data_IF_330857983693
#
_entry.id   IF_330857983693
#
_cell.length_a   1.000
_cell.length_b   1.000
_cell.length_c   1.000
_cell.angle_alpha   90.00
_cell.angle_beta   90.00
_cell.angle_gamma   90.00
#
_symmetry.space_group_name_H-M   'P 1'
#
loop_
_entity.id
_entity.type
_entity.pdbx_description
1 polymer ?
#
# COMPACT_ATOMS: atom_id res chain seq x y z
N UNK A 1 0.90 4.18 8.14
CA UNK A 1 -0.16 4.69 9.05
C UNK A 1 0.97 5.51 10.30
N UNK A 2 0.20 5.90 11.43
CA UNK A 2 0.71 6.65 12.85
C UNK A 2 1.60 5.67 13.59
N UNK A 3 1.40 4.44 13.46
CA UNK A 3 2.54 3.49 14.10
C UNK A 3 3.57 3.22 12.83
N UNK A 4 3.87 3.11 11.28
CA UNK A 4 4.92 3.53 10.38
C UNK A 4 5.57 4.32 10.67
N UNK A 5 5.00 5.98 10.53
CA UNK A 5 5.58 7.02 10.87
C UNK A 5 5.99 7.03 11.98
N UNK A 6 5.83 6.84 13.42
CA UNK A 6 5.90 6.73 14.83
C UNK A 6 7.63 5.86 14.50
N UNK A 7 7.58 4.65 13.94
CA UNK A 7 8.54 3.81 14.11
C UNK A 7 9.67 4.87 13.45
N UNK A 8 9.68 5.36 12.62
CA UNK A 8 11.32 6.19 12.20
C UNK A 8 11.42 5.51 10.72
N UNK A 9 10.96 4.11 10.49
CA UNK A 9 11.78 3.19 9.50
C UNK A 9 12.05 3.26 8.41
N UNK A 10 11.27 4.29 7.61
CA UNK A 10 11.14 5.07 5.83
C UNK A 10 12.64 5.75 6.03
N UNK A 11 12.61 6.78 7.01
CA UNK A 11 13.04 7.67 7.35
C UNK A 11 15.04 7.04 7.56
N UNK A 12 14.85 6.14 8.51
CA UNK A 12 16.11 5.12 9.06
C UNK A 12 17.05 4.59 7.74
N UNK A 13 16.02 3.56 7.19
CA UNK A 13 16.46 2.59 5.89
C UNK A 13 16.82 3.67 4.73
N UNK A 14 16.08 4.39 4.45
CA UNK A 14 16.26 5.35 3.43
C UNK A 14 17.19 6.92 2.94
N UNK A 15 17.80 7.33 4.70
CA UNK A 15 18.82 7.90 5.23
C UNK A 15 20.38 7.22 4.50
N UNK A 16 20.32 5.89 4.88
CA UNK A 16 20.82 4.73 5.19
C UNK A 16 21.63 4.32 3.89
N UNK A 17 20.52 4.28 3.05
CA UNK A 17 20.59 4.17 0.94
C UNK A 17 21.07 5.37 0.08
N UNK A 18 20.30 6.28 0.80
CA UNK A 18 20.67 8.03 0.17
C UNK A 18 20.94 9.24 1.08
N UNK A 19 22.14 9.31 1.35
CA UNK A 19 22.31 9.91 2.97
C UNK A 19 22.33 11.33 2.37
N UNK A 20 22.04 11.98 1.07
CA UNK A 20 21.65 13.51 0.73
C UNK A 20 19.91 13.61 0.15
N UNK A 21 19.39 12.79 0.36
CA UNK A 21 17.90 12.40 0.55
C UNK A 21 16.80 12.95 1.59
N UNK A 22 16.35 14.59 1.36
CA UNK A 22 15.49 15.03 2.37
C UNK A 22 14.13 14.20 2.42
N UNK A 23 13.82 13.16 3.89
CA UNK A 23 13.19 12.35 3.53
C UNK A 23 11.67 13.04 4.88
N UNK A 24 10.42 13.14 4.08
CA UNK A 24 9.18 13.81 4.90
C UNK A 24 8.32 12.36 5.08
N UNK A 25 7.72 12.43 6.06
CA UNK A 25 6.61 11.56 6.64
C UNK A 25 5.53 12.05 6.98
N UNK A 26 4.39 11.99 6.43
CA UNK A 26 2.98 12.09 6.79
C UNK A 26 2.09 11.28 7.67
N UNK A 27 1.52 10.60 9.15
CA UNK A 27 0.73 10.28 9.13
C UNK A 27 -0.63 10.64 8.48
N UNK A 28 -1.16 9.79 7.92
CA UNK A 28 -2.62 9.88 7.69
C UNK A 28 -3.64 8.81 7.65
N UNK A 29 -4.12 8.95 9.54
CA UNK A 29 -4.65 8.18 10.20
C UNK A 29 -6.41 7.87 9.40
N UNK A 30 -6.89 9.02 9.08
CA UNK A 30 -7.99 9.13 8.63
C UNK A 30 -8.51 8.37 7.00
N UNK A 31 -7.50 7.83 6.05
CA UNK A 31 -7.44 7.59 5.10
C UNK A 31 -7.73 5.74 4.97
N UNK A 32 -7.20 5.19 5.39
CA UNK A 32 -7.38 3.87 6.09
C UNK A 32 -9.16 3.57 5.93
N UNK A 33 -9.75 4.22 6.98
CA UNK A 33 -11.08 3.64 7.57
C UNK A 33 -12.40 4.44 6.06
N UNK A 34 -11.34 5.18 5.69
CA UNK A 34 -12.55 5.71 4.22
C UNK A 34 -12.08 5.03 3.18
N UNK A 35 -11.17 3.96 3.24
CA UNK A 35 -10.76 2.89 2.11
C UNK A 35 -12.03 1.59 2.17
N UNK A 36 -11.84 1.19 3.73
CA UNK A 36 -12.33 0.38 4.17
C UNK A 36 -14.43 0.38 3.97
N UNK A 37 -14.86 1.65 4.47
CA UNK A 37 -15.78 2.42 3.91
C UNK A 37 -16.16 2.43 2.47
N UNK A 38 -15.45 2.29 1.69
CA UNK A 38 -15.50 2.37 0.14
C UNK A 38 -15.41 3.85 -0.45
N UNK A 39 -15.39 4.57 0.69
CA UNK A 39 -15.59 6.03 0.13
C UNK A 39 -14.32 6.93 -0.59
N UNK A 40 -14.34 6.32 -1.55
CA UNK A 40 -12.91 6.00 -2.76
C UNK A 40 -13.25 7.65 -4.03
N UNK A 41 -14.36 8.05 -3.92
CA UNK A 41 -14.41 9.16 -4.46
C UNK A 41 -15.30 10.23 -3.71
N UNK A 42 -15.20 10.01 -2.61
CA UNK A 42 -16.14 10.96 -1.85
C UNK A 42 -15.83 12.37 -1.70
N UNK A 43 -16.54 13.65 -1.67
CA UNK A 43 -15.81 15.03 -1.38
C UNK A 43 -14.54 15.04 0.05
N UNK A 44 -15.30 14.46 1.49
CA UNK A 44 -14.76 14.35 2.54
C UNK A 44 -13.28 13.47 1.79
N UNK A 45 -13.28 12.23 1.27
CA UNK A 45 -12.15 11.98 1.22
C UNK A 45 -11.06 12.39 0.41
N UNK A 46 -11.71 13.28 -0.62
CA UNK A 46 -11.15 14.33 -1.51
C UNK A 46 -10.10 15.88 -0.61
N UNK A 47 -10.80 15.82 0.26
CA UNK A 47 -10.72 17.30 1.12
C UNK A 47 -9.86 16.62 2.29
N UNK A 48 -9.85 15.48 2.58
CA UNK A 48 -8.72 14.85 3.57
C UNK A 48 -7.53 14.55 2.90
N UNK A 49 -7.47 14.08 2.17
CA UNK A 49 -6.06 14.01 1.24
C UNK A 49 -5.32 15.73 1.09
N UNK A 50 -6.38 16.47 0.61
CA UNK A 50 -5.67 17.61 0.40
C UNK A 50 -5.10 18.45 1.39
N UNK A 51 -5.64 17.70 2.94
CA UNK A 51 -5.06 18.61 3.84
C UNK A 51 -3.76 17.54 3.89
N UNK A 52 -3.71 16.12 3.95
CA UNK A 52 -2.47 15.52 4.30
C UNK A 52 -1.36 15.85 3.23
N UNK A 53 -1.65 15.72 2.06
CA UNK A 53 -0.57 16.27 0.91
C UNK A 53 0.03 17.78 0.90
N UNK A 54 -0.83 18.53 1.78
CA UNK A 54 -0.40 19.99 1.35
C UNK A 54 1.06 19.97 1.88
N UNK A 55 1.27 19.59 3.10
CA UNK A 55 2.85 19.72 3.86
C UNK A 55 3.35 19.14 3.00
N UNK A 56 3.24 18.37 2.00
CA UNK A 56 4.23 17.43 1.39
C UNK A 56 4.32 18.19 -0.09
N UNK A 57 3.61 18.72 -0.28
CA UNK A 57 3.19 19.88 -1.61
C UNK A 57 4.16 21.26 -1.51
N UNK A 58 4.56 21.76 0.00
CA UNK A 58 5.17 22.77 0.69
C UNK A 58 6.71 22.52 -0.22
N UNK A 59 6.87 21.34 0.59
CA UNK A 59 8.51 21.03 0.96
C UNK A 59 9.05 20.46 -0.53
N UNK A 60 7.97 20.52 -1.77
CA UNK A 60 8.13 20.42 -3.32
C UNK A 60 9.15 18.77 -3.45
N UNK A 61 8.27 17.90 -2.94
CA UNK A 61 8.62 16.73 -3.16
C UNK A 61 8.46 15.97 -4.33
N UNK A 62 9.86 15.24 -4.81
CA UNK A 62 9.72 14.69 -6.69
C UNK A 62 9.30 13.25 -6.48
N UNK A 63 8.91 12.53 -5.10
CA UNK A 63 8.58 11.32 -5.03
C UNK A 63 7.97 11.20 -4.15
N UNK A 64 6.88 10.11 -3.75
CA UNK A 64 5.83 9.78 -2.87
C UNK A 64 5.58 8.66 -2.74
N UNK A 65 6.01 8.25 -1.85
CA UNK A 65 5.59 6.63 -1.36
C UNK A 65 4.32 6.19 -0.64
N UNK A 66 3.36 5.34 -1.33
CA UNK A 66 2.49 5.10 -1.07
C UNK A 66 2.48 3.78 0.06
N UNK A 67 2.63 4.43 1.44
CA UNK A 67 3.47 3.69 2.47
C UNK A 67 2.16 2.82 3.10
N UNK A 68 1.51 2.31 3.13
CA UNK A 68 0.15 1.77 3.21
C UNK A 68 -0.67 1.05 2.27
N UNK A 69 -0.39 -0.58 2.36
CA UNK A 69 -1.62 -1.10 1.74
C UNK A 69 -2.94 -0.75 1.26
N UNK A 70 -3.60 0.56 1.89
CA UNK A 70 -4.54 0.54 1.40
C UNK A 70 -4.20 1.68 0.22
N UNK A 71 -3.50 3.08 -0.07
CA UNK A 71 -3.02 3.60 -0.54
C UNK A 71 -3.35 3.53 -1.79
N UNK A 72 -2.96 2.48 -2.95
CA UNK A 72 -3.02 1.97 -4.20
C UNK A 72 -4.44 2.79 -4.42
N UNK A 73 -5.49 1.96 -3.33
CA UNK A 73 -6.73 2.62 -4.34
C UNK A 73 -7.11 4.01 -4.38
N UNK A 74 -6.69 4.71 -3.41
CA UNK A 74 -6.76 6.20 -3.82
C UNK A 74 -5.48 6.38 -4.74
N UNK A 75 -4.98 6.01 -5.56
CA UNK A 75 -3.70 6.91 -6.44
C UNK A 75 -4.15 7.52 -7.21
N UNK A 76 -5.39 7.64 -8.13
CA UNK A 76 -6.19 8.34 -8.73
C UNK A 76 -6.81 9.79 -8.21
N UNK A 77 -6.63 9.43 -6.73
CA UNK A 77 -6.97 10.75 -6.29
C UNK A 77 -5.64 11.69 -5.94
N UNK A 78 -4.90 11.00 -5.61
CA UNK A 78 -3.63 11.27 -5.10
C UNK A 78 -2.56 11.52 -5.91
N UNK A 79 -2.54 11.04 -7.13
CA UNK A 79 -1.96 11.77 -8.40
C UNK A 79 -2.28 13.35 -8.61
N UNK A 80 -3.64 13.44 -9.23
CA UNK A 80 -4.06 15.02 -8.95
C UNK A 80 -3.51 16.36 -7.99
N UNK A 81 -3.08 15.75 -6.90
CA UNK A 81 -3.88 16.96 -5.62
C UNK A 81 -2.31 16.79 -5.20
N UNK A 82 -1.17 15.65 -5.19
CA UNK A 82 0.24 15.92 -4.79
C UNK A 82 1.07 16.63 -5.99
N UNK A 83 0.55 16.47 -7.15
CA UNK A 83 1.36 17.43 -8.00
C UNK A 83 1.61 15.89 -9.41
N UNK A 84 1.41 16.61 -11.18
CA UNK A 84 1.56 15.69 -12.07
C UNK A 84 3.00 15.34 -11.68
N UNK A 85 4.12 15.78 -11.41
CA UNK A 85 5.55 15.42 -11.55
C UNK A 85 6.05 15.06 -10.59
N UNK A 86 4.83 14.47 -9.29
CA UNK A 86 5.46 13.51 -8.25
C UNK A 86 4.94 12.07 -8.88
N UNK A 87 6.60 11.81 -8.57
CA UNK A 87 6.77 9.99 -8.64
C UNK A 87 5.67 9.21 -7.54
N UNK A 88 4.81 8.64 -8.13
CA UNK A 88 3.97 7.55 -6.74
C UNK A 88 4.53 6.09 -6.66
N UNK A 89 4.97 6.12 -5.69
CA UNK A 89 5.90 4.52 -5.45
C UNK A 89 4.55 3.60 -4.71
N UNK A 90 4.15 2.66 -5.37
CA UNK A 90 3.46 1.66 -5.13
C UNK A 90 3.90 0.70 -4.31
N UNK A 91 3.88 0.40 -3.36
CA UNK A 91 5.02 -0.72 -2.43
C UNK A 91 4.47 -2.04 -2.71
N UNK A 92 3.47 -2.28 -3.64
CA UNK A 92 2.74 -3.73 -3.14
C UNK A 92 3.67 -4.02 -4.41
N UNK A 93 3.77 -3.19 -5.81
CA UNK A 93 4.13 -3.41 -7.06
C UNK A 93 5.81 -3.58 -6.84
N UNK A 94 6.85 -2.95 -5.92
CA UNK A 94 8.04 -3.30 -5.62
C UNK A 94 8.09 -4.46 -5.05
N UNK A 95 7.36 -4.75 -3.61
CA UNK A 95 7.28 -6.18 -3.31
C UNK A 95 7.29 -7.18 -4.57
N UNK A 96 6.60 -7.16 -5.15
CA UNK A 96 6.23 -8.01 -6.40
C UNK A 96 7.10 -8.28 -7.32
N UNK A 97 7.75 -7.33 -7.69
CA UNK A 97 9.16 -6.93 -8.56
C UNK A 97 9.96 -7.47 -7.60
N UNK A 98 10.71 -7.24 -6.80
CA UNK A 98 11.26 -8.51 -5.45
C UNK A 98 11.11 -9.50 -5.29
N UNK A 99 10.23 -9.71 -5.02
CA UNK A 99 9.97 -11.47 -5.04
C UNK A 99 10.18 -11.96 -6.16
N UNK A 100 9.81 -11.65 -7.30
CA UNK A 100 10.30 -11.84 -8.69
C UNK A 100 11.59 -12.25 -9.01
N UNK A 101 12.52 -11.26 -8.67
CA UNK A 101 14.30 -11.01 -8.93
C UNK A 101 14.27 -12.04 -7.60
N UNK A 102 14.02 -12.34 -6.42
CA UNK A 102 14.38 -13.53 -5.24
C UNK A 102 14.68 -14.89 -6.07
N UNK A 103 13.24 -14.84 -6.60
CA UNK A 103 13.02 -16.40 -7.42
C UNK A 103 13.91 -16.84 -8.37
N UNK A 104 13.91 -15.50 -9.25
CA UNK A 104 15.01 -16.17 -10.31
C UNK A 104 16.58 -16.63 -9.87
N UNK A 105 17.06 -15.57 -8.60
CA UNK A 105 18.17 -16.15 -8.12
C UNK A 105 17.95 -17.23 -7.00
N UNK A 106 16.92 -17.72 -6.83
CA UNK A 106 17.35 -18.80 -6.25
C UNK A 106 15.97 -20.49 -7.13
N UNK A 107 16.49 -20.57 -8.19
CA UNK A 107 16.22 -21.67 -8.75
C UNK A 107 15.21 -22.75 -8.13
N UNK A 108 16.13 -23.22 -7.07
CA UNK A 108 15.93 -24.72 -6.25
C UNK A 108 14.33 -24.23 -6.02
N UNK A 109 14.17 -23.00 -5.43
CA UNK A 109 13.10 -22.78 -4.77
C UNK A 109 11.94 -22.45 -5.63
N UNK A 110 12.53 -21.70 -6.69
CA UNK A 110 11.48 -21.43 -7.62
C UNK A 110 10.93 -22.85 -8.38
N UNK A 111 12.06 -23.72 -8.72
CA UNK A 111 11.43 -25.32 -9.03
C UNK A 111 10.26 -25.73 -8.23
N UNK A 112 10.88 -25.77 -7.07
CA UNK A 112 9.44 -26.42 -5.83
C UNK A 112 8.42 -26.32 -5.81
N UNK A 113 8.31 -24.72 -6.32
CA UNK A 113 7.14 -23.87 -6.19
C UNK A 113 6.66 -24.25 -7.86
N UNK A 114 6.88 -24.35 -8.60
CA UNK A 114 6.02 -24.59 -9.77
C UNK A 114 5.46 -25.95 -10.31
N UNK A 115 5.57 -26.91 -9.57
CA UNK A 115 4.54 -28.26 -8.83
C UNK A 115 3.54 -27.87 -8.44
N UNK A 116 2.96 -26.83 -7.94
CA UNK A 116 2.02 -26.20 -7.55
C UNK A 116 0.85 -25.47 -7.80
N UNK A 117 -0.23 -26.08 -8.82
CA UNK A 117 -0.70 -25.05 -9.35
C UNK A 117 -2.34 -24.51 -8.54
N UNK A 118 -2.11 -25.20 -7.09
CA UNK A 118 -3.49 -25.36 -6.34
C UNK A 118 -3.88 -23.69 -6.41
N UNK A 119 -5.32 -23.63 -6.80
CA UNK A 119 -5.68 -21.90 -6.48
C UNK A 119 -4.87 -21.35 -5.21
N UNK A 120 -5.19 -20.29 -5.68
CA UNK A 120 -4.98 -19.05 -4.49
C UNK A 120 -5.87 -19.23 -3.29
N UNK A 121 -5.07 -19.73 -1.98
CA UNK A 121 -6.11 -19.49 -0.80
C UNK A 121 -5.93 -18.65 -0.28
N UNK A 122 -7.30 -17.81 0.71
CA UNK A 122 -6.65 -16.71 1.79
C UNK A 122 -7.85 -16.84 2.42
N UNK A 123 -7.28 -16.46 3.91
CA UNK A 123 -7.60 -16.71 5.38
C UNK A 123 -7.68 -15.20 6.06
N UNK A 124 -8.44 -15.48 6.67
CA UNK A 124 -9.11 -14.74 7.54
C UNK A 124 -9.42 -14.97 8.72
N UNK A 125 -9.05 -14.36 9.86
CA UNK A 125 -9.62 -14.43 11.07
C UNK A 125 -11.45 -13.90 11.81
N UNK A 126 -11.38 -12.81 10.84
CA UNK A 126 -12.93 -12.43 10.22
C UNK A 126 -13.18 -12.44 9.19
N UNK A 127 -14.77 -12.51 9.10
CA UNK A 127 -15.29 -12.47 7.82
C UNK A 127 -16.62 -11.75 7.24
N UNK A 128 -16.17 -10.58 7.93
CA UNK A 128 -17.59 -9.77 7.46
C UNK A 128 -18.06 -9.63 5.59
N UNK A 129 -19.47 -8.62 5.79
CA UNK A 129 -18.91 -8.34 4.23
C UNK A 129 -18.61 -7.63 3.91
N UNK A 130 -18.02 -6.17 4.56
CA UNK A 130 -17.27 -5.41 4.34
C UNK A 130 -15.71 -5.57 3.84
N UNK A 131 -15.19 -6.52 4.71
CA UNK A 131 -13.99 -7.60 4.45
C UNK A 131 -14.31 -7.98 2.79
N UNK A 132 -14.99 -8.89 2.82
CA UNK A 132 -14.69 -8.98 1.34
C UNK A 132 -14.97 -8.42 0.56
N UNK A 133 -15.87 -7.27 0.80
CA UNK A 133 -16.06 -6.11 -0.75
C UNK A 133 -14.70 -5.43 -0.82
N UNK A 134 -13.92 -4.96 0.52
CA UNK A 134 -12.26 -4.36 0.44
C UNK A 134 -11.46 -5.48 -0.05
N UNK A 135 -11.44 -6.87 0.11
CA UNK A 135 -10.91 -7.61 -0.69
C UNK A 135 -10.77 -7.62 -2.23
N UNK A 136 -11.91 -7.67 -2.55
CA UNK A 136 -12.31 -7.60 -4.09
C UNK A 136 -11.94 -6.71 -4.61
N UNK A 137 -11.51 -5.19 -4.16
CA UNK A 137 -11.52 -3.93 -4.74
C UNK A 137 -9.97 -4.30 -4.88
N UNK A 138 -9.21 -4.56 -3.96
CA UNK A 138 -7.58 -4.68 -3.60
C UNK A 138 -7.12 -5.50 -4.55
N UNK A 139 -7.70 -7.22 -4.60
CA UNK A 139 -7.61 -7.96 -5.77
C UNK A 139 -8.31 -7.99 -7.32
N UNK A 140 -8.72 -6.68 -7.79
CA UNK A 140 -9.91 -6.49 -8.75
C UNK A 140 -10.76 -7.77 -8.97
N UNK A 141 -11.18 -8.47 -8.34
CA UNK A 141 -12.08 -9.98 -8.63
C UNK A 141 -12.39 -10.22 -7.68
N UNK A 142 -13.45 -10.75 -7.22
CA UNK A 142 -13.76 -12.04 -6.10
C UNK A 142 -12.77 -13.06 -5.05
N UNK A 143 -12.72 -12.86 -4.27
CA UNK A 143 -11.63 -14.00 -3.96
C UNK A 143 -12.63 -14.64 -2.71
N UNK A 144 -12.25 -16.29 -2.73
CA UNK A 144 -13.09 -17.45 -1.75
C UNK A 144 -12.00 -16.48 -0.41
N UNK A 145 -12.90 -16.01 0.58
CA UNK A 145 -11.97 -15.98 2.17
C UNK A 145 -12.32 -17.07 3.20
N UNK A 146 -11.86 -17.75 3.72
CA UNK A 146 -11.47 -18.75 4.77
C UNK A 146 -11.81 -18.47 5.96
N UNK A 147 -12.09 -18.40 6.85
CA UNK A 147 -12.41 -18.06 7.85
C UNK A 147 -11.43 -18.92 8.69
N UNK A 148 -10.58 -18.40 9.90
CA UNK A 148 -9.51 -19.15 10.55
C UNK A 148 -9.33 -18.51 12.02
N UNK A 149 -9.20 -19.48 13.20
CA UNK A 149 -9.23 -18.94 14.38
C UNK A 149 -7.96 -19.06 14.65
N UNK A 150 -7.26 -17.84 14.91
CA UNK A 150 -6.55 -18.10 15.45
C UNK A 150 -6.17 -18.31 16.71
N UNK A 151 -5.07 -18.81 17.54
CA UNK A 151 -5.04 -18.87 18.68
C UNK A 151 -4.59 -17.81 19.83
#
# INVERSE_FOLDING_TARGET
>A
TRATVKSGIYEQRLQALLPGARIFSRPCPLLVPLVEEGWLSRRETKMILRRYLHPLRREQIDTLVLGCTHYPLLKQLIGPRIGRRVNLIDSSVEVALHVREFLHHNPELRARLQGNRAASRFFVSDCTAPVRQLAAKIFGREILLEKVKIP
#
